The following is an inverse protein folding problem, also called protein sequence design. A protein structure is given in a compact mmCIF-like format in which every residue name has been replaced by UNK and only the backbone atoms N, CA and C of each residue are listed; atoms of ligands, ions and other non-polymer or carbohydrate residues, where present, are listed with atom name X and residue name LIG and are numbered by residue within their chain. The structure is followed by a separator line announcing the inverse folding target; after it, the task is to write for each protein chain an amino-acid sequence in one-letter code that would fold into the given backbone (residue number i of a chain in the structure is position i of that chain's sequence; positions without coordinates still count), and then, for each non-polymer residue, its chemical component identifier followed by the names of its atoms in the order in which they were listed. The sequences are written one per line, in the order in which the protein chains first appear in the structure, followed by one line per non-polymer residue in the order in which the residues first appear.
data_IF_412406688669
#
_entry.id   IF_412406688669
#
_cell.length_a   1.000
_cell.length_b   1.000
_cell.length_c   1.000
_cell.angle_alpha   90.00
_cell.angle_beta   90.00
_cell.angle_gamma   90.00
#
_symmetry.space_group_name_H-M   'P 1'
#
loop_
_entity.id
_entity.type
_entity.pdbx_description
1 polymer ?
#
# COMPACT_ATOMS: atom_id res chain seq x y z
N UNK A 1 4.98 -9.75 1.66
CA UNK A 1 6.31 -10.11 0.33
C UNK A 1 6.09 -11.22 1.56
N UNK A 2 7.02 -12.44 0.72
CA UNK A 2 7.55 -13.87 0.96
C UNK A 2 7.94 -13.94 2.65
N UNK A 3 8.67 -13.31 3.06
CA UNK A 3 9.83 -13.26 4.55
C UNK A 3 8.92 -12.44 5.36
N UNK A 4 8.10 -11.18 4.96
CA UNK A 4 7.16 -10.25 5.48
C UNK A 4 5.89 -9.76 5.06
N UNK A 5 5.29 -9.31 6.31
CA UNK A 5 3.55 -8.91 6.48
C UNK A 5 3.44 -7.24 6.00
N UNK A 6 3.17 -7.19 4.57
CA UNK A 6 2.98 -5.47 4.80
C UNK A 6 2.19 -4.92 5.26
N UNK A 7 1.34 -5.38 5.91
CA UNK A 7 0.65 -4.33 6.90
C UNK A 7 1.70 -3.97 8.37
N UNK A 8 2.45 -5.39 8.43
CA UNK A 8 3.02 -5.07 9.78
C UNK A 8 4.10 -3.85 9.25
N UNK A 9 5.34 -3.81 8.05
CA UNK A 9 5.50 -2.90 7.61
C UNK A 9 5.22 -1.57 7.29
N UNK A 10 3.45 -1.27 7.39
CA UNK A 10 2.89 -0.07 7.32
C UNK A 10 3.12 0.06 8.08
N UNK A 11 2.46 -0.39 9.76
CA UNK A 11 2.59 -0.29 10.82
C UNK A 11 4.26 0.26 11.34
N UNK A 12 5.33 -0.44 10.87
CA UNK A 12 6.52 -0.19 11.39
C UNK A 12 6.87 1.22 10.73
N UNK A 13 6.59 1.64 9.69
CA UNK A 13 6.99 2.62 8.63
C UNK A 13 6.63 4.19 9.53
N UNK A 14 5.17 3.89 10.14
CA UNK A 14 4.45 4.71 10.85
C UNK A 14 5.07 5.20 11.94
N UNK A 15 5.60 4.14 12.86
CA UNK A 15 6.46 4.22 13.86
C UNK A 15 7.83 4.82 13.52
N UNK A 16 8.46 4.91 12.93
CA UNK A 16 10.15 4.90 12.61
C UNK A 16 10.21 6.66 11.79
N UNK A 17 8.82 6.64 10.94
CA UNK A 17 9.36 7.63 9.73
C UNK A 17 7.95 8.06 9.26
N UNK A 18 6.61 8.68 10.36
CA UNK A 18 5.31 9.18 9.79
C UNK A 18 5.48 9.68 8.42
N UNK A 19 5.95 10.53 8.21
CA UNK A 19 5.90 11.25 6.76
C UNK A 19 6.50 10.44 5.65
N UNK A 20 6.81 9.45 5.51
CA UNK A 20 7.28 8.58 4.59
C UNK A 20 5.36 7.90 4.00
N UNK A 21 5.78 8.41 2.66
CA UNK A 21 4.47 8.56 1.84
C UNK A 21 4.76 6.66 1.21
N UNK A 22 3.29 6.14 1.49
CA UNK A 22 3.58 4.27 1.51
C UNK A 22 1.96 4.14 0.39
N UNK A 23 2.36 3.55 -0.74
CA UNK A 23 1.55 3.08 -1.52
C UNK A 23 1.67 1.61 -1.37
N UNK A 24 0.52 1.21 -0.61
CA UNK A 24 -0.02 -0.47 -0.46
C UNK A 24 -0.31 -1.02 -2.12
N UNK A 25 0.16 -2.26 -2.10
CA UNK A 25 -0.47 -3.29 -3.68
C UNK A 25 -0.44 -4.48 -3.49
N UNK A 26 -1.64 -4.97 -3.55
CA UNK A 26 -2.04 -6.11 -3.71
C UNK A 26 -2.97 -7.20 -4.51
N UNK A 27 -2.90 -8.02 -5.03
CA UNK A 27 -3.72 -8.60 -6.01
C UNK A 27 -3.99 -9.80 -5.15
N UNK A 28 -4.19 -9.78 -3.47
CA UNK A 28 -5.88 -10.31 -2.95
C UNK A 28 -5.28 -11.93 -1.91
N UNK A 29 -4.45 -12.67 -2.54
CA UNK A 29 -4.61 -13.87 -1.95
C UNK A 29 -5.75 -14.33 -1.41
N UNK A 30 -5.27 -15.31 -0.75
CA UNK A 30 -6.14 -15.89 0.00
C UNK A 30 -7.82 -14.95 0.53
N UNK A 31 -7.51 -14.11 0.54
CA UNK A 31 -8.82 -13.24 1.05
C UNK A 31 -9.43 -11.70 0.81
N UNK A 32 -8.74 -11.80 -0.87
CA UNK A 32 -9.12 -11.60 -1.98
C UNK A 32 -8.27 -9.83 -1.94
N UNK A 33 -8.21 -9.48 -2.66
CA UNK A 33 -7.51 -7.45 -2.84
C UNK A 33 -7.95 -6.48 -1.83
N UNK A 34 -9.62 -6.61 -1.73
CA UNK A 34 -10.00 -5.56 -1.07
C UNK A 34 -10.02 -5.27 0.32
N UNK A 35 -9.98 -6.84 1.08
CA UNK A 35 -9.40 -7.14 2.18
C UNK A 35 -8.37 -6.00 3.02
N UNK A 36 -6.92 -6.94 2.36
CA UNK A 36 -5.92 -6.52 2.40
C UNK A 36 -5.80 -4.34 1.87
N UNK A 37 -6.61 -4.21 1.14
CA UNK A 37 -6.37 -2.73 0.71
C UNK A 37 -6.89 -2.23 1.98
N UNK A 38 -7.97 -2.43 2.08
CA UNK A 38 -8.58 -1.57 2.93
C UNK A 38 -8.14 -2.09 4.65
N UNK A 39 -7.63 -2.32 4.99
CA UNK A 39 -6.65 -3.09 5.84
C UNK A 39 -5.22 -1.71 5.92
N UNK A 40 -4.61 -1.68 4.64
CA UNK A 40 -3.74 -1.09 4.27
C UNK A 40 -4.10 0.44 4.65
N UNK A 41 -5.14 0.74 3.98
CA UNK A 41 -5.78 2.27 3.95
C UNK A 41 -5.63 3.13 5.53
N UNK A 42 -6.63 2.00 6.39
CA UNK A 42 -6.77 2.01 8.07
C UNK A 42 -5.49 2.00 8.67
N UNK A 43 -4.17 1.60 8.51
CA UNK A 43 -3.02 1.12 8.89
C UNK A 43 -2.11 2.34 8.56
N UNK A 44 -2.53 3.62 7.71
CA UNK A 44 -2.17 4.51 7.31
C UNK A 44 -1.11 4.38 5.97
N UNK A 45 -1.68 3.51 4.83
CA UNK A 45 -1.19 3.82 3.72
C UNK A 45 -1.72 5.15 2.76
N UNK A 46 -1.23 5.94 2.26
CA UNK A 46 -1.70 7.24 1.64
C UNK A 46 -2.40 6.54 0.46
N UNK A 47 -2.06 5.34 -0.36
CA UNK A 47 -2.65 5.18 -1.30
C UNK A 47 -2.49 3.82 -1.68
N UNK A 48 -3.65 2.97 -2.05
CA UNK A 48 -3.69 1.37 -2.36
C UNK A 48 -3.62 1.15 -3.67
N UNK A 49 -3.47 0.52 -4.32
CA UNK A 49 -3.54 -0.17 -5.85
C UNK A 49 -3.82 -1.58 -5.67
N UNK A 50 -5.00 -2.30 -6.62
CA UNK A 50 -5.28 -3.87 -6.63
C UNK A 50 -4.49 -3.97 -7.99
N UNK A 51 -3.81 -5.37 -8.08
CA UNK A 51 -3.07 -6.07 -8.83
C UNK A 51 -4.66 -6.78 -9.96
N UNK A 52 -4.42 -6.53 -11.23
CA UNK A 52 -3.53 -6.04 -12.04
C UNK A 52 -3.90 -4.34 -12.00
N UNK A 53 -2.68 -4.11 -12.28
CA UNK A 53 -2.76 -2.43 -12.75
C UNK A 53 -1.93 -2.52 -13.61
N UNK A 54 -2.20 -0.99 -14.58
CA UNK A 54 -1.08 -0.62 -15.50
C UNK A 54 0.30 0.30 -14.69
N UNK A 55 1.30 0.47 -15.40
CA UNK A 55 2.57 1.15 -15.03
C UNK A 55 2.10 2.60 -14.56
N UNK A 56 1.34 3.16 -16.06
CA UNK A 56 0.86 4.69 -16.26
C UNK A 56 -0.17 4.83 -14.43
N UNK A 57 -0.61 3.52 -13.87
CA UNK A 57 -1.78 4.40 -13.05
C UNK A 57 -0.73 4.25 -11.50
N UNK A 58 0.73 3.54 -11.44
CA UNK A 58 1.49 3.69 -10.41
C UNK A 58 2.47 5.30 -10.67
N UNK A 59 2.37 5.28 -11.93
CA UNK A 59 3.11 6.94 -11.82
C UNK A 59 2.14 7.69 -11.61
N UNK A 60 0.66 7.67 -11.67
CA UNK A 60 -0.18 9.09 -11.78
C UNK A 60 -0.13 9.23 -9.82
N UNK A 61 -0.23 7.67 -9.08
CA UNK A 61 -0.46 7.49 -8.05
C UNK A 61 1.09 8.37 -7.07
N UNK A 62 1.93 8.34 -7.73
CA UNK A 62 3.35 8.71 -7.17
C UNK A 62 3.08 10.20 -7.12
N UNK A 63 2.72 10.56 -8.86
CA UNK A 63 2.56 11.96 -8.76
C UNK A 63 1.89 12.84 -7.90
N UNK A 64 0.69 12.30 -7.76
CA UNK A 64 -0.32 12.95 -6.85
C UNK A 64 0.11 12.58 -5.28
N UNK A 65 1.08 11.97 -4.76
CA UNK A 65 1.57 12.01 -3.57
C UNK A 65 2.53 12.60 -3.27
N UNK A 66 3.42 13.98 -4.06
CA UNK A 66 4.68 14.20 -4.22
C UNK A 66 4.28 15.70 -4.37
N UNK A 67 3.29 15.81 -5.21
CA UNK A 67 2.47 17.26 -5.31
C UNK A 67 1.79 17.79 -4.17
#
# INVERSE_FOLDING_TARGET
MPEEDGLMVIMKIREIKPSTKVIAISGGGMAGPGSYLMMASKLGADAVISKPFLPSELVMKVKELLE
#
